data_IF_683635968753
#
_entry.id   IF_683635968753
#
_cell.length_a   1.000
_cell.length_b   1.000
_cell.length_c   1.000
_cell.angle_alpha   90.00
_cell.angle_beta   90.00
_cell.angle_gamma   90.00
#
_symmetry.space_group_name_H-M   'P 1'
#
loop_
_entity.id
_entity.type
_entity.pdbx_description
1 polymer ?
#
# COMPACT_ATOMS: atom_id res chain seq x y z
N UNK A 1 22.19 -2.69 -7.42
CA UNK A 1 21.94 -1.77 -6.34
C UNK A 1 21.42 -0.63 -7.18
N UNK A 2 21.02 -0.21 -8.43
CA UNK A 2 20.50 0.53 -9.11
C UNK A 2 18.67 0.43 -9.05
N UNK A 3 18.57 -0.94 -8.87
CA UNK A 3 17.30 -1.14 -8.63
C UNK A 3 16.58 -1.75 -7.03
N UNK A 4 17.40 -1.92 -6.42
CA UNK A 4 16.68 -2.00 -5.02
C UNK A 4 16.98 -0.19 -4.92
N UNK A 5 17.13 0.60 -5.14
CA UNK A 5 17.18 2.26 -4.48
C UNK A 5 16.25 2.57 -5.12
N UNK A 6 15.70 2.26 -6.92
CA UNK A 6 14.79 2.78 -6.76
C UNK A 6 13.22 2.25 -6.41
N UNK A 7 13.19 0.51 -5.92
CA UNK A 7 12.54 0.10 -5.29
C UNK A 7 12.31 0.72 -3.99
N UNK A 8 12.86 1.08 -3.27
CA UNK A 8 13.47 2.10 -1.98
C UNK A 8 12.35 3.33 -2.27
N UNK A 9 12.96 3.90 -3.05
CA UNK A 9 12.61 5.48 -2.91
C UNK A 9 10.60 5.29 -3.60
N UNK A 10 10.09 4.47 -4.41
CA UNK A 10 8.95 3.83 -4.81
C UNK A 10 8.14 3.15 -3.11
N UNK A 11 9.37 2.83 -2.44
CA UNK A 11 8.19 2.10 -1.56
C UNK A 11 7.73 3.18 -0.58
N UNK A 12 9.02 4.42 0.09
CA UNK A 12 9.01 5.58 0.65
C UNK A 12 7.63 6.58 0.24
N UNK A 13 7.95 6.58 -1.14
CA UNK A 13 7.00 7.98 -1.60
C UNK A 13 5.50 7.16 -1.70
N UNK A 14 5.62 5.83 -2.28
CA UNK A 14 4.20 5.49 -2.42
C UNK A 14 3.50 5.24 -0.46
N UNK A 15 4.41 5.04 0.21
CA UNK A 15 3.81 5.37 2.07
C UNK A 15 3.18 6.33 2.36
N UNK A 16 3.86 7.38 1.60
CA UNK A 16 3.82 9.04 2.33
C UNK A 16 2.77 9.38 1.22
N UNK A 17 2.53 9.18 -0.04
CA UNK A 17 1.37 9.15 -0.76
C UNK A 17 0.21 8.40 -0.20
N UNK A 18 0.00 7.24 0.32
CA UNK A 18 -0.89 6.25 0.53
C UNK A 18 -1.48 7.04 2.05
N UNK A 19 -0.50 7.76 3.34
CA UNK A 19 -1.01 8.94 4.09
C UNK A 19 -1.85 9.74 3.41
N UNK A 20 -1.41 10.35 2.71
CA UNK A 20 -2.48 11.61 2.36
C UNK A 20 -3.57 11.36 1.63
N UNK A 21 -3.82 10.55 0.80
CA UNK A 21 -4.74 10.11 -0.15
C UNK A 21 -5.76 9.42 1.18
N UNK A 22 -5.49 8.56 1.81
CA UNK A 22 -6.23 8.04 2.95
C UNK A 22 -6.96 9.03 3.77
N UNK A 23 -6.13 10.34 4.07
CA UNK A 23 -6.58 11.27 4.53
C UNK A 23 -7.45 11.66 4.18
N UNK A 24 -7.05 12.75 2.97
CA UNK A 24 -7.81 13.23 2.07
C UNK A 24 -9.67 12.36 1.84
N UNK A 25 -9.66 11.02 1.82
CA UNK A 25 -10.69 10.20 1.27
C UNK A 25 -11.42 10.45 3.01
N UNK A 26 -10.79 10.37 4.06
CA UNK A 26 -11.50 10.35 5.76
C UNK A 26 -12.24 11.72 5.48
N UNK A 27 -11.39 13.37 5.54
CA UNK A 27 -11.76 14.15 5.15
C UNK A 27 -13.26 14.43 4.43
N UNK A 28 -13.47 13.68 3.08
CA UNK A 28 -14.25 13.47 2.18
C UNK A 28 -15.12 12.85 2.85
N UNK A 29 -15.11 11.56 3.26
CA UNK A 29 -15.75 10.83 3.64
C UNK A 29 -16.54 11.04 5.28
N UNK A 30 -16.35 12.24 5.62
CA UNK A 30 -16.28 12.33 6.95
C UNK A 30 -16.09 11.25 8.19
N UNK A 31 -15.10 10.50 7.70
CA UNK A 31 -14.71 9.40 8.60
C UNK A 31 -13.50 9.68 9.41
N UNK A 32 -13.83 9.81 10.66
CA UNK A 32 -12.73 9.97 11.33
C UNK A 32 -11.57 9.11 12.09
N UNK A 33 -11.48 8.23 10.91
CA UNK A 33 -9.82 7.55 11.26
C UNK A 33 -8.63 8.16 10.68
N UNK A 34 -8.11 7.66 11.29
CA UNK A 34 -6.34 8.15 11.30
C UNK A 34 -6.11 7.40 10.15
N UNK A 35 -5.06 8.04 9.34
CA UNK A 35 -4.18 6.89 8.31
C UNK A 35 -3.13 6.96 9.04
N UNK A 36 -2.63 5.44 8.51
CA UNK A 36 -1.54 4.86 9.29
C UNK A 36 -1.65 4.61 10.73
N UNK A 37 -0.76 3.33 11.07
CA UNK A 37 -0.58 3.19 12.60
C UNK A 37 0.79 3.89 12.81
N UNK A 38 1.74 4.07 12.16
CA UNK A 38 2.70 4.90 12.18
C UNK A 38 2.51 6.49 13.02
N UNK A 39 3.53 6.98 13.40
CA UNK A 39 3.58 8.25 14.06
C UNK A 39 3.61 9.08 12.72
N UNK A 40 4.55 8.73 12.09
CA UNK A 40 4.84 9.68 10.90
C UNK A 40 3.74 10.14 9.92
N UNK A 41 4.03 10.68 8.75
CA UNK A 41 3.48 10.92 7.33
C UNK A 41 3.51 9.25 6.60
N UNK A 42 3.22 8.41 7.06
CA UNK A 42 3.34 7.07 6.11
C UNK A 42 2.20 6.20 6.60
N UNK A 43 2.19 5.57 5.64
CA UNK A 43 1.14 4.29 5.81
C UNK A 43 2.18 2.93 4.82
N UNK A 44 3.26 2.20 5.22
CA UNK A 44 3.59 1.36 5.27
C UNK A 44 2.87 0.08 4.06
N UNK A 45 1.80 -0.19 4.17
CA UNK A 45 1.31 -1.12 3.16
C UNK A 45 0.82 -0.76 1.86
N UNK A 46 0.69 0.70 1.43
CA UNK A 46 0.82 1.14 0.11
C UNK A 46 2.18 1.14 -0.85
N UNK A 47 3.09 1.35 0.41
CA UNK A 47 4.75 1.20 -0.16
C UNK A 47 4.50 -0.15 -0.61
N UNK A 48 4.28 -1.05 0.61
CA UNK A 48 4.20 -2.77 -0.02
C UNK A 48 3.47 -2.81 -1.44
N UNK A 49 2.48 -2.61 -1.05
CA UNK A 49 1.24 -2.84 -2.60
C UNK A 49 1.99 -2.28 -3.86
N UNK A 50 2.43 -1.09 -3.59
CA UNK A 50 2.97 -0.28 -5.15
C UNK A 50 4.43 -1.28 -5.61
N UNK A 51 4.96 -1.39 -4.37
CA UNK A 51 6.73 -2.02 -4.94
C UNK A 51 6.28 -3.58 -5.55
N UNK A 52 4.93 -4.16 -4.86
CA UNK A 52 4.63 -5.62 -5.52
C UNK A 52 4.10 -5.90 -6.32
N UNK A 53 3.16 -4.51 -7.07
CA UNK A 53 2.54 -4.15 -8.35
C UNK A 53 3.83 -4.22 -9.32
N UNK A 54 4.55 -2.82 -8.74
CA UNK A 54 5.48 -3.05 -9.55
C UNK A 54 6.51 -3.72 -10.10
N UNK A 55 6.72 -4.70 -9.34
CA UNK A 55 7.37 -6.14 -9.86
C UNK A 55 7.27 -6.86 -10.37
N UNK A 56 5.26 -6.91 -9.96
CA UNK A 56 4.63 -8.14 -10.81
C UNK A 56 4.58 -7.58 -12.64
N UNK A 57 4.63 -6.01 -12.32
CA UNK A 57 3.61 -5.52 -13.89
C UNK A 57 4.99 -5.36 -14.62
N UNK A 58 6.50 -5.66 -14.09
CA UNK A 58 7.77 -5.61 -14.76
C UNK A 58 8.37 -6.62 -15.06
N UNK A 59 8.24 -7.71 -14.08
CA UNK A 59 8.56 -9.28 -14.27
C UNK A 59 7.87 -10.16 -14.84
N UNK A 60 6.35 -9.69 -14.50
CA UNK A 60 5.68 -10.59 -15.01
C UNK A 60 4.85 -10.43 -15.89
N UNK A 61 3.86 -9.74 -15.67
CA UNK A 61 2.86 -9.44 -17.13
C UNK A 61 3.09 -8.11 -18.35
N UNK A 62 4.29 -8.01 -18.59
CA UNK A 62 5.13 -7.49 -19.42
C UNK A 62 5.30 -8.83 -20.45
N UNK A 63 5.66 -9.73 -19.95
CA UNK A 63 6.28 -11.14 -20.43
C UNK A 63 5.19 -12.18 -21.01
N UNK A 64 4.01 -11.35 -20.48
CA UNK A 64 2.71 -12.44 -21.16
C UNK A 64 2.39 -12.21 -22.82
N UNK A 65 2.92 -11.48 -22.95
CA UNK A 65 2.62 -10.78 -24.41
C UNK A 65 0.80 -10.86 -25.00
N UNK A 66 0.16 -10.63 -23.77
CA UNK A 66 -1.01 -10.58 -24.11
C UNK A 66 -1.69 -8.91 -24.54
N UNK A 67 -2.95 -9.16 -25.43
CA UNK A 67 -3.28 -7.74 -25.44
C UNK A 67 -3.84 -6.86 -24.32
N UNK A 68 -3.94 -5.60 -24.53
CA UNK A 68 -4.17 -5.00 -23.21
C UNK A 68 -5.37 -5.55 -22.20
N UNK A 69 -6.10 -5.40 -23.09
CA UNK A 69 -7.25 -5.85 -22.23
C UNK A 69 -7.77 -6.97 -21.90
N UNK A 70 -6.95 -7.83 -22.17
CA UNK A 70 -6.31 -9.55 -21.52
C UNK A 70 -5.62 -9.57 -20.32
N UNK A 71 -4.29 -8.43 -20.79
CA UNK A 71 -3.36 -8.02 -19.68
C UNK A 71 -4.06 -7.46 -18.45
N UNK A 72 -4.87 -6.68 -18.50
CA UNK A 72 -5.79 -6.01 -17.51
C UNK A 72 -6.67 -6.65 -16.40
N UNK A 73 -7.19 -7.25 -17.28
CA UNK A 73 -7.90 -8.47 -16.33
C UNK A 73 -7.34 -9.19 -16.12
N UNK A 74 -6.17 -10.18 -16.13
CA UNK A 74 -5.33 -10.70 -15.63
C UNK A 74 -4.42 -10.02 -13.97
N UNK A 75 -4.08 -8.69 -14.39
CA UNK A 75 -4.19 -7.87 -13.60
C UNK A 75 -5.18 -7.37 -12.53
N UNK A 76 -5.78 -6.87 -12.84
CA UNK A 76 -7.17 -7.09 -11.43
C UNK A 76 -7.32 -8.71 -11.01
N UNK A 77 -7.68 -8.99 -11.38
CA UNK A 77 -7.89 -10.25 -10.59
C UNK A 77 -6.78 -10.63 -9.86
N UNK A 78 -5.63 -11.01 -10.47
CA UNK A 78 -4.25 -11.29 -9.57
C UNK A 78 -4.37 -10.48 -8.55
N UNK A 79 -4.15 -8.86 -8.85
CA UNK A 79 -3.59 -7.94 -7.73
C UNK A 79 -4.62 -7.75 -6.70
N UNK A 80 -6.05 -8.05 -7.10
CA UNK A 80 -7.64 -7.95 -5.93
C UNK A 80 -6.97 -9.10 -5.22
N UNK A 81 -6.78 -10.41 -5.61
CA UNK A 81 -6.32 -11.92 -4.25
C UNK A 81 -5.13 -11.31 -3.51
N UNK A 82 -3.88 -10.78 -4.45
CA UNK A 82 -2.90 -10.16 -3.69
C UNK A 82 -2.90 -9.57 -2.59
N UNK A 83 -3.62 -8.17 -3.18
CA UNK A 83 -3.41 -7.17 -1.95
C UNK A 83 -4.96 -7.55 -1.07
N UNK A 84 -5.43 -7.51 -1.53
CA UNK A 84 -6.31 -8.37 -0.01
C UNK A 84 -5.83 -9.39 1.05
N UNK A 85 -4.91 -9.97 0.67
CA UNK A 85 -4.30 -10.91 1.44
C UNK A 85 -3.46 -10.16 2.07
N UNK A 86 -2.48 -9.02 1.47
CA UNK A 86 -1.47 -8.35 1.96
C UNK A 86 -2.52 -7.65 3.15
N UNK A 87 -3.60 -6.94 3.07
CA UNK A 87 -3.96 -6.28 3.73
C UNK A 87 -4.41 -6.81 4.90
N UNK A 88 -5.30 -7.96 4.45
CA UNK A 88 -5.58 -9.21 5.80
C UNK A 88 -4.59 -9.47 6.53
N UNK A 89 -3.03 -9.82 6.02
CA UNK A 89 -1.87 -10.11 6.84
C UNK A 89 -1.46 -9.05 8.33
N UNK A 90 -1.55 -7.64 7.44
CA UNK A 90 -1.29 -6.74 7.88
C UNK A 90 -2.18 -6.20 8.92
N UNK A 91 -3.41 -6.50 9.15
CA UNK A 91 -4.46 -6.07 9.77
C UNK A 91 -4.19 -7.62 10.97
N UNK A 92 -4.26 -8.25 10.90
CA UNK A 92 -3.66 -9.97 11.98
C UNK A 92 -2.63 -9.40 12.67
N UNK A 93 -1.32 -8.37 11.78
CA UNK A 93 -0.26 -8.89 12.27
C UNK A 93 -0.57 -7.54 13.51
N UNK A 94 -0.79 -6.39 12.57
CA UNK A 94 -0.91 -5.14 13.42
C UNK A 94 -2.19 -5.96 15.15
N UNK A 95 -3.60 -6.51 14.89
CA UNK A 95 -3.97 -6.63 16.26
C UNK A 95 -3.44 -7.65 16.60
N UNK A 96 -2.28 -8.51 16.53
CA UNK A 96 -1.50 -9.74 17.30
C UNK A 96 -0.55 -8.75 18.27
N UNK A 97 0.03 -7.77 17.37
CA UNK A 97 1.46 -7.24 18.13
C UNK A 97 0.69 -5.83 19.23
N UNK A 98 -0.35 -4.77 18.63
CA UNK A 98 -0.87 -3.90 19.19
C UNK A 98 -1.80 -4.49 20.48
N UNK A 99 -2.78 -5.68 19.38
CA UNK A 99 -3.93 -5.75 20.40
C UNK A 99 -4.92 -4.94 20.06
N UNK A 100 -5.34 -4.49 19.34
CA UNK A 100 -5.89 -3.61 18.56
C UNK A 100 -6.38 -3.87 16.96
N UNK A 101 -7.79 -3.70 16.42
CA UNK A 101 -8.36 -4.11 15.38
C UNK A 101 -8.39 -2.50 14.77
N UNK A 102 -7.07 -2.32 14.07
CA UNK A 102 -7.11 -1.31 13.03
C UNK A 102 -7.93 -0.76 12.30
N UNK A 103 -8.37 -1.88 11.82
CA UNK A 103 -9.73 -1.18 10.54
C UNK A 103 -10.73 -2.80 10.56
N UNK A 104 -11.76 -2.59 10.20
CA UNK A 104 -13.12 -3.32 10.82
C UNK A 104 -14.01 -3.50 9.40
N UNK A 105 -14.01 -4.55 8.42
CA UNK A 105 -14.87 -5.08 7.60
C UNK A 105 -15.97 -5.30 7.97
N UNK A 106 -16.87 -5.79 9.16
CA UNK A 106 -17.86 -6.58 9.35
C UNK A 106 -19.33 -5.78 8.69
N UNK A 107 -18.63 -4.82 9.02
CA UNK A 107 -20.10 -3.53 8.20
C UNK A 107 -20.31 -3.92 6.81
N UNK A 108 -19.53 -4.79 6.46
CA UNK A 108 -19.59 -4.96 4.71
C UNK A 108 -20.78 -6.26 4.31
N UNK A 109 -21.46 -6.09 3.57
CA UNK A 109 -22.59 -7.20 3.33
C UNK A 109 -21.72 -8.56 3.08
N UNK A 110 -20.48 -8.38 2.34
CA UNK A 110 -19.66 -9.96 2.03
C UNK A 110 -18.31 -9.66 2.87
N UNK A 111 -18.09 -10.03 3.74
CA UNK A 111 -16.75 -9.90 4.26
C UNK A 111 -16.40 -11.54 5.20
N UNK A 112 -15.15 -11.76 5.10
CA UNK A 112 -14.68 -12.99 5.77
C UNK A 112 -13.72 -12.00 7.32
N UNK A 113 -13.93 -12.81 8.31
CA UNK A 113 -13.66 -11.93 9.51
C UNK A 113 -13.65 -10.74 9.70
N UNK A 114 -12.42 -9.75 10.71
CA UNK A 114 -12.45 -8.70 10.32
C UNK A 114 -12.07 -7.89 9.14
N UNK A 115 -10.92 -8.70 8.61
CA UNK A 115 -10.07 -8.04 7.54
C UNK A 115 -10.07 -8.47 6.11
N UNK A 116 -10.84 -8.82 5.60
CA UNK A 116 -11.25 -9.07 4.25
C UNK A 116 -12.63 -8.85 3.99
N UNK A 117 -12.92 -8.14 2.93
CA UNK A 117 -14.22 -7.91 2.10
C UNK A 117 -14.29 -7.80 0.97
N UNK A 118 -15.58 -8.33 0.26
CA UNK A 118 -15.57 -8.76 -1.31
C UNK A 118 -15.48 -7.22 -1.93
N UNK A 119 -16.36 -6.01 -1.56
CA UNK A 119 -16.11 -4.55 -1.73
C UNK A 119 -15.16 -4.15 -1.60
N UNK A 120 -13.97 -4.17 -0.81
CA UNK A 120 -13.09 -3.73 -0.74
C UNK A 120 -11.74 -4.40 -1.69
N UNK A 121 -12.07 -5.75 -1.37
CA UNK A 121 -11.30 -6.58 -2.45
C UNK A 121 -11.37 -6.05 -3.97
N UNK A 122 -12.31 -5.80 -4.44
CA UNK A 122 -12.36 -5.14 -5.62
C UNK A 122 -12.02 -3.98 -6.09
N UNK A 123 -12.33 -3.32 -4.74
CA UNK A 123 -11.62 -1.83 -4.88
C UNK A 123 -10.27 -1.77 -5.28
N UNK A 124 -9.73 -3.12 -4.46
CA UNK A 124 -8.36 -3.01 -4.73
C UNK A 124 -7.58 -3.90 -6.11
N UNK A 125 -8.62 -4.18 -6.74
CA UNK A 125 -8.46 -4.47 -8.39
C UNK A 125 -8.58 -3.75 -8.81
N UNK A 126 -9.36 -2.70 -9.12
CA UNK A 126 -9.29 -1.49 -9.59
C UNK A 126 -8.63 -0.75 -9.75
N UNK A 127 -8.18 -0.36 -7.97
CA UNK A 127 -7.06 0.38 -7.81
C UNK A 127 -5.77 -0.18 -8.31
N UNK A 128 -5.20 -1.07 -8.33
CA UNK A 128 -4.10 -1.30 -9.38
C UNK A 128 -3.83 -1.61 -11.19
N UNK A 129 -4.76 -1.39 -11.65
CA UNK A 129 -4.94 -1.37 -12.91
C UNK A 129 -4.81 0.27 -13.08
N UNK A 130 -5.55 1.25 -12.28
CA UNK A 130 -5.14 2.33 -12.23
C UNK A 130 -3.82 3.02 -12.19
N UNK A 131 -3.03 2.07 -10.99
CA UNK A 131 -1.60 2.30 -10.56
C UNK A 131 -0.38 2.03 -11.43
N UNK A 132 -0.99 1.10 -12.19
CA UNK A 132 -0.02 0.51 -13.25
C UNK A 132 -0.18 1.22 -14.51
N UNK A 133 -1.45 1.80 -14.89
CA UNK A 133 -1.49 2.54 -16.33
C UNK A 133 -1.75 4.20 -15.91
N UNK A 134 -1.47 4.76 -15.47
CA UNK A 134 -2.13 5.88 -14.80
C UNK A 134 -0.60 6.09 -13.65
N UNK A 135 -1.15 5.73 -12.22
CA UNK A 135 -0.33 6.64 -11.13
C UNK A 135 1.46 6.13 -11.11
N UNK A 136 1.81 4.89 -11.54
CA UNK A 136 3.21 4.34 -11.54
C UNK A 136 4.09 4.83 -12.37
N UNK A 137 3.36 5.62 -14.10
CA UNK A 137 3.83 6.05 -15.33
C UNK A 137 4.35 7.69 -14.78
N UNK A 138 3.40 8.47 -14.52
CA UNK A 138 2.93 9.29 -13.71
C UNK A 138 3.92 9.88 -12.97
N UNK A 139 4.13 8.87 -11.63
CA UNK A 139 4.93 9.18 -10.48
C UNK A 139 6.98 8.59 -10.83
N UNK A 140 6.64 7.81 -11.86
CA UNK A 140 8.13 7.34 -12.25
C UNK A 140 9.12 8.51 -12.43
N UNK A 141 8.92 9.44 -13.02
CA UNK A 141 9.61 10.45 -13.83
C UNK A 141 9.95 11.35 -12.28
N UNK A 142 9.17 11.26 -11.61
CA UNK A 142 9.86 12.36 -10.12
C UNK A 142 10.81 11.12 -8.88
N UNK A 143 10.07 9.76 -8.79
CA UNK A 143 10.73 9.19 -8.14
C UNK A 143 12.54 9.13 -8.58
N UNK A 144 12.28 8.62 -10.01
CA UNK A 144 13.73 8.36 -10.28
C UNK A 144 14.42 9.74 -10.04
N UNK A 145 14.04 11.03 -9.96
CA UNK A 145 14.54 12.39 -9.47
C UNK A 145 15.14 12.10 -8.06
N UNK A 146 14.61 11.73 -7.25
CA UNK A 146 15.00 11.23 -5.65
C UNK A 146 16.20 11.33 -5.22
N UNK A 147 17.15 12.01 -4.41
CA UNK A 147 18.80 11.76 -4.61
C UNK A 147 18.63 10.50 -3.74
N UNK A 148 19.57 9.44 -3.77
CA UNK A 148 19.72 8.78 -2.66
C UNK A 148 19.68 8.78 -1.39
N UNK A 149 20.13 9.85 -0.45
CA UNK A 149 20.38 10.46 0.59
C UNK A 149 19.04 10.77 0.97
N UNK A 150 17.43 11.59 0.28
CA UNK A 150 16.98 11.42 1.08
C UNK A 150 16.18 10.43 0.54
N UNK A 151 15.90 9.28 0.21
CA UNK A 151 15.55 8.11 0.25
C UNK A 151 15.85 7.51 1.56
N UNK A 152 17.55 7.60 1.55
CA UNK A 152 17.57 6.47 3.01
C UNK A 152 17.71 7.46 4.30
N UNK A 153 17.63 8.48 4.42
CA UNK A 153 17.17 9.29 5.29
C UNK A 153 15.76 9.28 5.74
N UNK A 154 14.85 9.24 4.89
CA UNK A 154 13.11 9.01 5.11
C UNK A 154 13.10 7.48 5.44
N UNK A 155 14.08 6.31 4.83
CA UNK A 155 13.87 5.24 4.85
C UNK A 155 14.42 5.06 6.76
N UNK A 156 14.98 6.14 7.34
CA UNK A 156 16.42 5.59 8.60
C UNK A 156 14.95 6.00 9.33
N UNK A 157 14.29 7.56 9.09
CA UNK A 157 12.76 7.80 10.34
C UNK A 157 11.79 6.87 9.85
N UNK A 158 11.36 6.19 8.92
CA UNK A 158 10.36 5.17 9.02
C UNK A 158 10.68 4.34 9.63
N UNK A 159 12.22 3.69 10.04
CA UNK A 159 11.92 2.73 10.97
C UNK A 159 12.35 2.99 11.88
N UNK A 160 12.87 3.90 12.15
CA UNK A 160 13.04 4.61 13.63
C UNK A 160 11.43 4.81 14.22
N UNK A 161 10.65 5.73 13.16
CA UNK A 161 9.19 5.18 13.98
C UNK A 161 8.07 4.04 14.01
N UNK A 162 8.85 2.96 13.17
CA UNK A 162 8.59 1.54 13.48
C UNK A 162 8.71 1.35 14.80
N UNK A 163 10.36 1.19 14.81
CA UNK A 163 10.55 0.51 16.18
C UNK A 163 10.24 1.10 17.56
N UNK A 164 9.91 2.71 17.65
CA UNK A 164 9.33 3.51 18.24
C UNK A 164 7.98 3.08 18.72
N UNK A 165 6.84 2.56 17.92
CA UNK A 165 5.85 2.25 17.57
C UNK A 165 5.87 1.06 18.50
N UNK A 166 6.42 0.07 18.15
CA UNK A 166 6.50 -1.25 18.65
C UNK A 166 6.97 -1.35 20.12
N UNK A 167 7.97 -0.59 20.56
CA UNK A 167 8.49 -0.61 21.70
C UNK A 167 7.93 0.30 22.81
N UNK A 168 7.05 0.85 22.59
CA UNK A 168 6.41 2.06 23.67
C UNK A 168 4.90 0.70 23.60
N UNK A 169 4.35 0.09 22.61
CA UNK A 169 2.83 -0.63 22.05
C UNK A 169 2.26 0.39 22.16
N UNK A 170 2.67 1.54 21.50
CA UNK A 170 1.39 2.84 21.10
C UNK A 170 1.21 3.17 19.56
N UNK A 171 0.09 2.90 18.96
CA UNK A 171 -0.33 2.83 18.08
C UNK A 171 -1.16 4.57 17.69
N UNK A 172 -0.92 5.39 16.70
CA UNK A 172 -1.14 6.63 16.56
C UNK A 172 -2.52 6.30 16.31
N UNK A 173 -3.92 6.57 17.21
CA UNK A 173 -5.44 6.74 17.18
C UNK A 173 -5.73 7.49 16.62
#
# INVERSE_FOLDING_TARGET
>A
MVIIMYLLSCFIFYSIFGYFFETILGIITKSYYKSGFLHGFWTPIYGIGAVIIILLSNYFFKNLHLPRWEETIIVFFIMTIFLTCIEAIGGILIEKTFHVVFWDYTKYKFHIGHYISLEVAFMWGVMSVIFIYLISPLCSGIIKKVPSFVTISLSICMGLDFLYTIINGTIKK
#
